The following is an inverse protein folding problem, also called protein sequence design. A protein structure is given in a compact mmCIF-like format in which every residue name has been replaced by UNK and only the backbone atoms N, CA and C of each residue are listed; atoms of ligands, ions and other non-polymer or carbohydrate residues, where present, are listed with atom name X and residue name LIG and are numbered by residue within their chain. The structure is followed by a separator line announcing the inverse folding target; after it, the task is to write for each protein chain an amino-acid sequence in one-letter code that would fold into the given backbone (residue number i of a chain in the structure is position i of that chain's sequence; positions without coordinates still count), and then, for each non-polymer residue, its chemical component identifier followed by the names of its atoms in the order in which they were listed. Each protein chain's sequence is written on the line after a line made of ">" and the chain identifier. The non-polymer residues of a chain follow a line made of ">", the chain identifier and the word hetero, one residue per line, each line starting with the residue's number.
data_IF_637117793697
#
_entry.id   IF_637117793697
#
_cell.length_a   1.000
_cell.length_b   1.000
_cell.length_c   1.000
_cell.angle_alpha   90.00
_cell.angle_beta   90.00
_cell.angle_gamma   90.00
#
_symmetry.space_group_name_H-M   'P 1'
#
loop_
_entity.id
_entity.type
_entity.pdbx_description
1 polymer ?
#
# COMPACT_ATOMS: atom_id res chain seq x y z
N UNK A 1 -13.31 22.91 11.63
CA UNK A 1 -14.17 22.58 10.61
C UNK A 1 -13.66 21.70 9.06
N UNK A 2 -12.75 22.57 8.86
CA UNK A 2 -12.06 22.35 7.13
C UNK A 2 -11.78 21.17 7.29
N UNK A 3 -10.75 20.99 7.94
CA UNK A 3 -9.88 19.95 8.01
C UNK A 3 -10.73 18.34 8.54
N UNK A 4 -12.02 18.69 9.11
CA UNK A 4 -12.91 17.49 9.80
C UNK A 4 -13.73 17.34 8.61
N UNK A 5 -13.94 18.42 7.74
CA UNK A 5 -15.32 17.93 6.54
C UNK A 5 -13.74 17.46 5.58
N UNK A 6 -12.87 17.64 4.94
CA UNK A 6 -12.01 17.18 4.02
C UNK A 6 -11.82 15.32 4.43
N UNK A 7 -11.79 15.17 5.67
CA UNK A 7 -11.14 13.87 6.01
C UNK A 7 -12.79 13.55 6.05
N UNK A 8 -14.30 13.79 6.19
CA UNK A 8 -15.43 13.43 6.09
C UNK A 8 -15.74 12.78 4.62
N UNK A 9 -15.69 13.57 3.65
CA UNK A 9 -15.57 13.46 2.51
C UNK A 9 -14.64 12.57 1.76
N UNK A 10 -13.31 12.72 2.81
CA UNK A 10 -12.25 11.74 1.52
C UNK A 10 -13.05 10.06 1.89
N UNK A 11 -13.17 9.89 3.44
CA UNK A 11 -13.63 8.84 3.79
C UNK A 11 -14.65 8.21 2.45
N UNK A 12 -15.08 8.68 2.01
CA UNK A 12 -16.44 8.79 0.95
C UNK A 12 -16.08 7.80 -0.04
N UNK A 13 -14.62 8.14 -0.57
CA UNK A 13 -13.61 7.37 -1.81
C UNK A 13 -14.48 8.09 -2.97
N UNK A 14 -15.18 9.21 -2.80
CA UNK A 14 -15.22 10.29 -3.76
C UNK A 14 -14.59 11.53 -3.95
N UNK A 15 -13.62 11.68 -2.89
CA UNK A 15 -12.85 13.00 -3.27
C UNK A 15 -11.47 12.70 -2.44
N UNK A 16 -10.35 13.11 -3.43
CA UNK A 16 -9.26 13.03 -2.89
C UNK A 16 -8.66 14.24 -2.68
N UNK A 17 -7.38 14.16 -1.52
CA UNK A 17 -6.09 15.12 -1.50
C UNK A 17 -5.35 15.50 -2.21
N UNK A 18 -4.52 16.74 -2.69
CA UNK A 18 -3.65 16.91 -2.67
C UNK A 18 -2.74 18.12 -1.99
N UNK A 19 -1.40 18.00 -2.19
CA UNK A 19 -0.54 19.32 -1.55
C UNK A 19 -0.70 18.99 -0.31
N UNK A 20 -0.30 20.20 0.78
CA UNK A 20 0.18 19.76 2.66
C UNK A 20 -0.46 20.91 3.13
N UNK A 21 -0.73 20.72 4.56
CA UNK A 21 -0.94 21.59 5.20
C UNK A 21 -1.93 22.72 4.57
N UNK A 22 -1.74 24.19 4.68
CA UNK A 22 -2.82 25.27 4.07
C UNK A 22 -3.25 25.12 2.53
N UNK A 23 -2.23 24.26 1.83
CA UNK A 23 -2.31 24.44 0.69
C UNK A 23 -2.75 22.81 0.27
N UNK A 24 -3.83 21.95 1.22
CA UNK A 24 -4.42 20.79 0.48
C UNK A 24 -5.75 21.08 0.15
N UNK A 25 -5.78 20.64 -1.56
CA UNK A 25 -6.52 20.89 -2.26
C UNK A 25 -7.59 19.35 -2.29
N UNK A 26 -8.88 20.13 -2.47
CA UNK A 26 -9.53 18.29 -2.36
C UNK A 26 -10.06 18.42 -3.94
N UNK A 27 -10.27 17.40 -4.56
CA UNK A 27 -10.85 17.66 -5.96
C UNK A 27 -11.54 15.72 -6.12
N UNK A 28 -12.19 16.02 -7.33
CA UNK A 28 -12.93 14.75 -7.44
C UNK A 28 -12.24 13.93 -8.40
N UNK A 29 -12.15 12.71 -8.05
CA UNK A 29 -11.06 12.10 -9.17
C UNK A 29 -11.65 11.44 -10.23
N UNK A 30 -11.10 11.36 -11.36
CA UNK A 30 -11.97 10.69 -12.66
C UNK A 30 -13.01 9.78 -12.40
N UNK A 31 -12.87 8.61 -11.88
CA UNK A 31 -13.87 7.38 -11.66
C UNK A 31 -14.74 7.74 -10.64
N UNK A 32 -15.06 9.22 -10.12
CA UNK A 32 -15.93 9.37 -9.19
C UNK A 32 -16.51 10.37 -9.74
N UNK A 33 -16.05 11.47 -10.98
CA UNK A 33 -16.84 12.49 -11.19
C UNK A 33 -18.57 12.09 -11.87
N UNK A 34 -18.52 10.96 -12.30
CA UNK A 34 -20.02 10.67 -12.91
C UNK A 34 -20.87 9.93 -11.56
N UNK A 35 -20.30 9.68 -10.29
CA UNK A 35 -21.22 9.36 -9.86
C UNK A 35 -20.91 10.48 -8.53
N UNK A 36 -20.52 11.94 -9.03
CA UNK A 36 -21.02 12.95 -8.12
C UNK A 36 -21.62 13.58 -8.82
N UNK A 37 -21.79 13.57 -10.03
CA UNK A 37 -22.38 14.60 -10.86
C UNK A 37 -23.76 13.64 -10.60
N UNK A 38 -24.33 12.28 -10.67
CA UNK A 38 -25.49 12.14 -10.48
C UNK A 38 -25.96 12.21 -9.17
N UNK A 39 -25.37 12.46 -8.07
CA UNK A 39 -25.70 13.17 -6.86
C UNK A 39 -26.09 14.77 -7.10
N UNK A 40 -25.84 15.39 -7.61
CA UNK A 40 -26.04 16.65 -8.19
C UNK A 40 -26.85 16.98 -8.45
N UNK A 41 -27.29 15.98 -9.90
CA UNK A 41 -28.29 16.38 -10.75
C UNK A 41 -29.91 15.47 -10.10
N UNK A 42 -29.43 14.32 -9.43
CA UNK A 42 -30.92 13.38 -9.10
C UNK A 42 -31.26 12.95 -7.84
N UNK A 43 -29.98 13.22 -7.04
CA UNK A 43 -30.07 13.11 -5.50
C UNK A 43 -30.90 14.43 -4.61
N UNK A 44 -32.09 14.05 -3.93
CA UNK A 44 -33.02 14.68 -3.52
C UNK A 44 -32.46 14.85 -1.83
N UNK A 45 -31.43 15.87 -1.23
CA UNK A 45 -31.42 15.96 -0.03
C UNK A 45 -32.59 15.98 1.06
N UNK A 46 -33.16 14.61 1.39
CA UNK A 46 -34.38 15.04 2.21
C UNK A 46 -33.89 14.93 3.89
N UNK A 47 -34.56 15.84 4.40
CA UNK A 47 -34.59 15.79 5.93
C UNK A 47 -35.54 15.32 7.01
N UNK A 48 -34.71 14.63 7.52
CA UNK A 48 -35.32 13.21 8.81
C UNK A 48 -35.50 14.30 9.62
N UNK A 49 -37.25 14.30 9.28
CA UNK A 49 -37.91 15.25 10.88
C UNK A 49 -38.39 14.50 11.81
N UNK A 50 -38.64 13.36 11.99
CA UNK A 50 -38.65 12.43 13.16
C UNK A 50 -37.93 12.60 14.34
N UNK A 51 -39.17 13.12 14.95
CA UNK A 51 -38.94 13.16 16.39
C UNK A 51 -39.01 12.20 17.40
N UNK A 52 -39.25 11.30 17.56
CA UNK A 52 -38.96 10.13 18.02
C UNK A 52 -37.74 9.10 18.19
N UNK A 53 -36.91 9.52 19.00
CA UNK A 53 -35.48 9.43 19.38
C UNK A 53 -35.14 7.73 18.64
N UNK A 54 -35.62 6.85 19.01
CA UNK A 54 -35.39 5.29 18.56
C UNK A 54 -35.77 5.20 17.20
N UNK A 55 -36.95 5.56 16.11
CA UNK A 55 -37.18 6.02 15.20
C UNK A 55 -36.00 6.95 14.28
N UNK A 56 -36.01 8.03 14.83
CA UNK A 56 -34.79 8.46 14.00
C UNK A 56 -33.38 7.74 14.14
N UNK A 57 -32.66 7.31 15.35
CA UNK A 57 -31.62 6.55 15.50
C UNK A 57 -31.77 5.27 14.45
N UNK A 58 -32.73 4.52 14.69
CA UNK A 58 -33.15 3.51 13.46
C UNK A 58 -33.14 3.63 11.93
N UNK A 59 -33.96 5.02 11.69
CA UNK A 59 -33.24 5.76 10.31
C UNK A 59 -31.60 6.25 10.07
N UNK A 60 -31.27 6.65 10.73
CA UNK A 60 -29.79 6.96 10.83
C UNK A 60 -28.97 5.82 10.69
N UNK A 61 -29.34 4.66 11.33
CA UNK A 61 -28.39 3.54 11.90
C UNK A 61 -28.24 2.44 10.65
N UNK A 62 -29.42 2.78 9.72
CA UNK A 62 -29.82 2.13 8.72
C UNK A 62 -28.98 2.32 7.26
N UNK A 63 -27.74 1.27 7.31
CA UNK A 63 -27.20 1.94 5.57
C UNK A 63 -28.13 1.40 4.60
N UNK A 64 -29.27 1.44 4.55
CA UNK A 64 -30.10 0.99 3.02
C UNK A 64 -31.07 2.47 3.21
N UNK A 65 -31.35 2.92 4.07
CA UNK A 65 -32.40 3.77 4.40
C UNK A 65 -32.38 5.46 3.19
N UNK A 66 -30.75 5.80 2.87
CA UNK A 66 -30.67 6.91 2.22
C UNK A 66 -30.38 5.86 0.37
N UNK A 67 -31.47 6.11 -0.92
CA UNK A 67 -31.48 5.34 -2.27
C UNK A 67 -30.40 6.46 -2.76
N UNK A 68 -29.47 5.56 -3.30
CA UNK A 68 -28.44 6.72 -3.96
C UNK A 68 -29.05 6.66 -5.30
N UNK A 69 -28.57 8.09 -6.32
CA UNK A 69 -28.94 7.87 -7.96
C UNK A 69 -28.96 6.40 -8.14
N UNK A 70 -27.46 5.68 -8.28
CA UNK A 70 -27.93 4.75 -9.21
C UNK A 70 -27.91 3.17 -8.41
N UNK A 71 -29.27 3.44 -7.34
CA UNK A 71 -29.74 2.02 -7.05
C UNK A 71 -30.93 1.98 -8.02
N UNK A 72 -30.99 1.71 -9.16
CA UNK A 72 -31.66 1.53 -10.43
C UNK A 72 -30.54 0.95 -11.80
N UNK A 73 -31.35 0.42 -12.56
CA UNK A 73 -30.58 0.04 -13.84
C UNK A 73 -30.49 1.12 -14.61
N UNK A 74 -31.27 2.08 -14.66
CA UNK A 74 -30.46 3.48 -15.93
C UNK A 74 -29.57 4.14 -15.17
N UNK A 75 -29.66 4.50 -14.04
CA UNK A 75 -28.65 5.29 -13.61
C UNK A 75 -26.87 4.16 -13.18
N UNK A 76 -27.43 2.93 -12.90
CA UNK A 76 -26.01 1.87 -13.11
C UNK A 76 -25.30 2.34 -14.49
N UNK A 77 -26.57 1.79 -15.21
CA UNK A 77 -25.42 1.46 -16.75
C UNK A 77 -25.10 3.00 -17.14
N UNK A 78 -25.20 3.89 -16.86
CA UNK A 78 -24.42 5.33 -17.17
C UNK A 78 -23.11 5.01 -16.45
N UNK A 79 -23.31 4.69 -15.02
CA UNK A 79 -21.92 4.92 -14.70
C UNK A 79 -21.09 3.49 -15.38
N UNK A 80 -21.63 2.42 -15.38
CA UNK A 80 -20.52 1.43 -16.16
C UNK A 80 -20.16 1.58 -17.42
N UNK A 81 -21.12 2.04 -18.16
CA UNK A 81 -21.16 2.56 -19.90
C UNK A 81 -19.76 3.37 -19.54
N UNK A 82 -19.69 4.67 -19.12
CA UNK A 82 -18.77 5.84 -18.57
C UNK A 82 -17.35 4.90 -18.12
N UNK A 83 -17.38 4.25 -17.12
CA UNK A 83 -16.11 2.93 -16.77
C UNK A 83 -15.73 2.58 -17.99
N UNK A 84 -16.35 2.08 -18.63
CA UNK A 84 -16.01 1.38 -19.83
C UNK A 84 -15.16 2.13 -20.98
N UNK A 85 -15.72 3.56 -21.34
CA UNK A 85 -15.37 3.94 -22.25
C UNK A 85 -14.01 4.27 -21.38
N UNK A 86 -13.88 4.89 -20.15
CA UNK A 86 -12.29 5.35 -19.76
C UNK A 86 -11.23 3.81 -20.07
N UNK A 87 -12.10 2.83 -19.63
CA UNK A 87 -11.65 1.83 -19.44
C UNK A 87 -10.55 1.38 -20.67
N UNK A 88 -11.66 1.32 -21.82
CA UNK A 88 -11.24 1.32 -23.25
C UNK A 88 -9.78 2.55 -23.97
N UNK A 89 -9.85 3.62 -23.53
CA UNK A 89 -8.65 4.36 -23.46
C UNK A 89 -7.61 4.15 -22.60
N UNK A 90 -7.60 3.54 -21.30
CA UNK A 90 -6.35 3.19 -20.53
C UNK A 90 -5.99 1.85 -21.17
N UNK A 91 -6.63 0.96 -21.62
CA UNK A 91 -6.00 0.06 -22.47
C UNK A 91 -5.15 -0.11 -23.90
N UNK A 92 -5.92 1.82 -24.42
CA UNK A 92 -4.41 2.26 -25.93
C UNK A 92 -3.42 2.48 -25.25
N UNK A 93 -3.61 3.12 -24.29
CA UNK A 93 -1.98 3.38 -23.42
C UNK A 93 -1.41 2.52 -22.85
N UNK A 94 -2.16 1.51 -22.35
CA UNK A 94 -0.89 0.63 -21.37
C UNK A 94 -0.51 -0.20 -22.49
N UNK A 95 -1.26 -0.89 -23.89
CA UNK A 95 -0.56 -1.32 -24.64
C UNK A 95 0.52 -0.95 -25.04
N UNK A 96 0.48 0.49 -25.20
CA UNK A 96 2.07 1.23 -25.67
C UNK A 96 3.18 1.31 -24.65
N UNK A 97 2.64 0.85 -23.78
CA UNK A 97 3.40 1.12 -22.46
C UNK A 97 4.15 -0.46 -22.22
N UNK A 98 3.40 -1.28 -22.28
CA UNK A 98 3.62 -2.71 -21.96
C UNK A 98 3.11 -3.70 -23.31
N UNK A 99 3.61 -4.36 -24.33
CA UNK A 99 3.23 -5.02 -25.43
C UNK A 99 2.89 -6.31 -25.37
N UNK A 100 2.88 -7.00 -23.90
CA UNK A 100 2.34 -8.10 -22.87
C UNK A 100 1.80 -7.93 -22.41
N UNK A 101 0.58 -6.95 -22.36
CA UNK A 101 -0.15 -7.08 -21.74
C UNK A 101 -1.30 -8.09 -22.08
N UNK A 102 -1.75 -8.82 -21.16
CA UNK A 102 -2.95 -9.92 -21.35
C UNK A 102 -4.27 -8.63 -20.79
N UNK A 103 -5.40 -8.66 -21.66
CA UNK A 103 -6.68 -8.02 -21.34
C UNK A 103 -7.38 -9.39 -21.55
N UNK A 104 -7.68 -9.63 -20.18
CA UNK A 104 -8.81 -10.62 -19.60
C UNK A 104 -10.27 -9.90 -19.52
N UNK A 105 -10.80 -11.11 -19.91
CA UNK A 105 -12.57 -10.73 -19.65
C UNK A 105 -13.44 -9.73 -20.18
N UNK A 106 -12.99 -9.02 -21.03
CA UNK A 106 -13.43 -7.41 -21.85
C UNK A 106 -14.86 -8.01 -22.50
N UNK A 107 -14.62 -9.15 -23.40
CA UNK A 107 -15.96 -9.50 -23.81
C UNK A 107 -17.04 -10.15 -23.10
N UNK A 108 -16.96 -10.37 -21.72
CA UNK A 108 -18.23 -10.86 -20.72
C UNK A 108 -18.51 -9.60 -20.41
N UNK A 109 -17.71 -8.72 -19.76
CA UNK A 109 -18.22 -7.59 -19.07
C UNK A 109 -18.78 -6.39 -20.42
N UNK A 110 -18.60 -6.56 -21.49
CA UNK A 110 -19.37 -6.13 -22.66
C UNK A 110 -20.79 -6.49 -22.69
N UNK A 111 -20.83 -7.66 -22.53
CA UNK A 111 -22.32 -8.68 -22.34
C UNK A 111 -22.73 -8.23 -21.18
N UNK A 112 -22.31 -7.98 -19.96
CA UNK A 112 -23.36 -7.98 -18.69
C UNK A 112 -24.07 -6.80 -18.88
N UNK A 113 -23.27 -5.74 -19.36
CA UNK A 113 -23.71 -4.32 -19.85
C UNK A 113 -24.60 -3.46 -20.45
N UNK A 114 -24.87 -4.75 -21.75
CA UNK A 114 -25.81 -5.19 -22.64
C UNK A 114 -27.41 -5.21 -21.95
N UNK A 115 -27.46 -5.81 -20.95
CA UNK A 115 -28.20 -6.26 -20.15
C UNK A 115 -29.27 -4.70 -19.69
N UNK A 116 -30.33 -4.89 -19.23
CA UNK A 116 -31.13 -3.99 -18.23
C UNK A 116 -31.30 -4.54 -17.17
N UNK A 117 -30.52 -5.43 -16.83
CA UNK A 117 -30.73 -5.97 -14.85
C UNK A 117 -29.56 -5.27 -14.36
N UNK A 118 -30.59 -4.59 -12.61
CA UNK A 118 -29.43 -4.13 -12.08
C UNK A 118 -28.65 -5.18 -11.10
N UNK A 119 -28.27 -6.06 -11.33
CA UNK A 119 -27.22 -6.92 -10.34
C UNK A 119 -26.12 -7.73 -11.65
N UNK A 120 -26.60 -7.41 -12.79
CA UNK A 120 -25.27 -7.80 -13.61
C UNK A 120 -24.64 -6.55 -14.01
N UNK A 121 -25.42 -5.76 -13.68
CA UNK A 121 -24.38 -4.11 -13.96
C UNK A 121 -23.31 -3.67 -12.80
N UNK A 122 -24.08 -4.37 -11.71
CA UNK A 122 -23.45 -4.33 -10.08
C UNK A 122 -22.15 -5.29 -10.74
N UNK A 123 -22.10 -6.25 -10.97
CA UNK A 123 -21.00 -7.47 -11.17
C UNK A 123 -20.19 -6.84 -12.14
N UNK A 124 -20.48 -5.95 -13.56
CA UNK A 124 -19.71 -5.60 -14.45
C UNK A 124 -19.07 -4.43 -13.82
N UNK A 125 -19.26 -3.76 -13.18
CA UNK A 125 -18.60 -2.37 -12.52
C UNK A 125 -17.40 -3.11 -11.83
N UNK A 126 -17.70 -4.18 -10.61
CA UNK A 126 -16.53 -4.81 -10.04
C UNK A 126 -15.94 -5.50 -11.03
N UNK A 127 -16.01 -6.29 -12.17
CA UNK A 127 -15.11 -6.65 -12.90
C UNK A 127 -14.20 -5.62 -13.35
N UNK A 128 -14.84 -4.46 -14.30
CA UNK A 128 -14.13 -3.62 -14.68
C UNK A 128 -13.40 -2.88 -13.46
N UNK A 129 -13.70 -2.41 -12.21
CA UNK A 129 -12.73 -2.16 -11.46
C UNK A 129 -11.41 -2.90 -11.03
N UNK A 130 -11.35 -3.96 -11.04
CA UNK A 130 -10.39 -5.65 -10.77
C UNK A 130 -9.96 -5.11 -11.88
N UNK A 131 -10.40 -4.90 -13.20
CA UNK A 131 -9.24 -4.92 -14.41
C UNK A 131 -8.60 -4.00 -14.33
N UNK A 132 -9.34 -3.04 -14.22
CA UNK A 132 -8.46 -1.06 -14.45
C UNK A 132 -7.31 -1.32 -13.14
N UNK A 133 -7.90 -1.27 -12.12
CA UNK A 133 -6.35 -1.77 -10.85
C UNK A 133 -5.23 -3.17 -11.48
N UNK A 134 -5.92 -4.21 -12.07
CA UNK A 134 -4.85 -4.34 -12.31
C UNK A 134 -3.98 -4.21 -13.41
N UNK A 135 -4.56 -3.41 -14.28
CA UNK A 135 -3.75 -2.84 -15.75
C UNK A 135 -2.83 -1.78 -15.05
N UNK A 136 -3.53 -0.55 -13.88
CA UNK A 136 -2.85 0.38 -13.48
C UNK A 136 -1.94 0.03 -12.42
N UNK A 137 -1.84 -0.95 -11.71
CA UNK A 137 -0.71 -1.72 -11.05
C UNK A 137 0.40 -1.93 -12.29
N UNK A 138 0.15 -3.03 -13.11
CA UNK A 138 1.41 -3.45 -13.94
C UNK A 138 1.92 -2.06 -14.64
N UNK A 139 1.11 -1.34 -15.24
CA UNK A 139 1.32 0.04 -15.93
C UNK A 139 2.32 0.63 -15.11
N UNK A 140 2.25 0.68 -13.64
CA UNK A 140 2.76 1.84 -12.20
C UNK A 140 4.07 0.74 -11.86
N UNK A 141 4.33 -0.15 -11.99
CA UNK A 141 5.52 -1.34 -11.89
C UNK A 141 6.24 -1.31 -13.15
N UNK A 142 6.07 -1.46 -14.20
CA UNK A 142 6.88 -1.62 -15.43
C UNK A 142 7.35 -0.26 -16.09
N UNK A 143 6.59 1.06 -15.54
CA UNK A 143 6.74 2.23 -16.15
C UNK A 143 6.87 3.35 -15.35
N UNK A 144 5.82 3.60 -14.38
CA UNK A 144 5.16 5.16 -13.87
C UNK A 144 6.12 5.11 -12.57
N UNK A 145 6.42 4.06 -12.03
CA UNK A 145 7.38 3.85 -10.84
C UNK A 145 8.75 4.20 -10.81
N UNK A 146 9.06 4.47 -12.18
CA UNK A 146 10.43 4.26 -12.77
C UNK A 146 10.81 5.90 -13.19
N UNK A 147 9.98 6.68 -13.04
CA UNK A 147 10.06 7.80 -13.39
C UNK A 147 10.35 9.13 -12.01
N UNK A 148 10.88 10.43 -12.51
CA UNK A 148 11.61 11.04 -11.20
C UNK A 148 10.67 10.97 -10.59
N UNK A 149 9.81 11.99 -11.63
CA UNK A 149 8.02 12.23 -10.32
C UNK A 149 7.02 11.37 -9.54
N UNK A 150 7.63 9.88 -9.88
CA UNK A 150 6.81 9.16 -9.47
C UNK A 150 7.57 8.66 -7.91
N UNK A 151 8.72 8.95 -7.97
CA UNK A 151 9.98 8.61 -7.15
C UNK A 151 9.82 9.15 -6.07
N UNK A 152 9.67 10.56 -6.39
CA UNK A 152 9.54 12.34 -5.85
C UNK A 152 8.31 11.91 -5.00
N UNK A 153 7.00 11.93 -5.38
CA UNK A 153 5.92 11.43 -4.75
C UNK A 153 5.98 10.35 -3.86
N UNK A 154 6.73 9.03 -3.95
CA UNK A 154 7.25 8.07 -3.07
C UNK A 154 7.22 8.89 -2.02
N UNK A 155 8.59 9.38 -2.02
CA UNK A 155 9.37 10.02 -1.02
C UNK A 155 8.64 11.09 0.00
N UNK A 156 8.13 11.79 -0.84
CA UNK A 156 7.06 12.93 -0.10
C UNK A 156 5.84 12.54 0.71
N UNK A 157 5.38 11.19 0.13
CA UNK A 157 4.15 10.49 0.77
C UNK A 157 4.66 10.06 2.32
N UNK A 158 6.32 9.35 2.25
CA UNK A 158 6.54 9.11 3.80
C UNK A 158 7.15 10.12 4.57
N UNK A 159 7.25 11.24 4.23
CA UNK A 159 7.25 12.55 4.78
C UNK A 159 6.37 12.94 5.59
N UNK A 160 4.65 12.97 5.01
CA UNK A 160 3.95 13.21 5.51
C UNK A 160 3.33 12.26 6.52
N UNK A 161 3.59 10.92 6.04
CA UNK A 161 3.20 9.95 7.10
C UNK A 161 3.95 10.41 8.42
N UNK A 162 5.66 10.17 8.19
CA UNK A 162 6.12 10.76 9.52
C UNK A 162 5.79 11.96 10.64
N UNK A 163 5.71 13.04 9.54
CA UNK A 163 5.05 14.18 10.16
C UNK A 163 3.53 14.20 10.83
N UNK A 164 2.98 12.94 10.46
CA UNK A 164 1.59 12.92 10.72
C UNK A 164 0.45 13.93 9.97
N UNK A 165 0.98 14.33 8.83
CA UNK A 165 -0.06 14.83 8.05
C UNK A 165 -0.90 13.94 6.87
N UNK A 166 -1.02 12.64 7.31
CA UNK A 166 -1.87 12.10 6.50
C UNK A 166 -2.93 11.03 7.30
N UNK A 167 -4.12 11.03 6.97
CA UNK A 167 -4.89 10.89 7.66
C UNK A 167 -5.30 8.85 7.64
N UNK A 168 -4.73 8.17 6.65
CA UNK A 168 -4.60 6.80 7.08
C UNK A 168 -2.84 6.58 6.71
N UNK A 169 -2.55 7.12 7.32
CA UNK A 169 -1.27 7.07 7.42
C UNK A 169 -0.29 5.74 7.49
N UNK A 170 -1.05 4.68 8.43
CA UNK A 170 -0.89 3.45 8.61
C UNK A 170 -1.36 2.02 7.13
N UNK A 171 -2.56 2.95 6.40
CA UNK A 171 -2.58 2.03 4.87
C UNK A 171 -1.75 2.60 3.80
N UNK A 172 -1.53 3.74 4.48
CA UNK A 172 -0.50 4.37 3.07
C UNK A 172 0.90 4.10 3.51
N UNK A 173 1.31 3.93 4.57
CA UNK A 173 2.55 3.41 4.93
C UNK A 173 3.11 2.48 4.45
N UNK A 174 1.65 1.27 4.34
CA UNK A 174 1.80 -0.47 3.79
C UNK A 174 2.03 0.02 1.95
N UNK A 175 1.30 0.62 1.70
CA UNK A 175 1.13 1.30 0.34
C UNK A 175 2.08 1.93 -0.89
N UNK A 176 3.13 2.59 0.39
CA UNK A 176 3.77 3.67 -0.39
C UNK A 176 5.12 2.76 -0.10
N UNK A 177 4.85 1.90 0.71
CA UNK A 177 6.32 0.90 0.87
C UNK A 177 6.32 -0.17 0.10
N UNK A 178 5.36 -0.52 -0.40
CA UNK A 178 5.20 -1.60 -1.88
C UNK A 178 5.44 -0.56 -3.24
N UNK A 179 4.92 0.83 -3.19
CA UNK A 179 5.45 1.37 -4.38
C UNK A 179 6.92 1.95 -4.46
N UNK A 180 7.48 2.17 -3.66
CA UNK A 180 8.99 2.23 -3.21
C UNK A 180 9.46 1.25 -3.34
N UNK A 181 9.71 -0.63 -3.33
CA UNK A 181 10.05 -1.03 -3.54
C UNK A 181 10.08 -1.77 -5.25
N UNK A 182 8.58 -0.93 -5.64
CA UNK A 182 8.37 -1.73 -7.30
C UNK A 182 9.19 -0.57 -7.70
N UNK A 183 9.38 0.93 -7.45
CA UNK A 183 10.18 1.82 -7.89
C UNK A 183 11.83 1.55 -8.07
N UNK A 184 12.15 0.77 -7.43
CA UNK A 184 13.65 0.19 -7.13
C UNK A 184 13.98 -0.75 -8.60
N UNK A 185 15.15 -0.08 -9.21
CA UNK A 185 15.65 -1.12 -10.62
C UNK A 185 15.92 -2.33 -10.22
N UNK A 186 16.08 -3.53 -10.90
CA UNK A 186 16.32 -4.82 -10.93
C UNK A 186 15.40 -5.36 -11.31
N UNK A 187 15.62 -6.62 -11.54
CA UNK A 187 14.62 -7.93 -11.80
C UNK A 187 14.32 -8.42 -10.18
N UNK A 188 13.40 -8.34 -9.63
CA UNK A 188 12.42 -8.72 -8.51
C UNK A 188 10.59 -8.52 -8.91
N UNK A 189 10.25 -9.21 -8.26
CA UNK A 189 8.67 -9.26 -7.98
C UNK A 189 7.97 -8.98 -6.43
N UNK A 190 7.41 -7.90 -6.58
CA UNK A 190 6.80 -7.29 -5.31
C UNK A 190 5.45 -7.76 -5.30
N UNK A 191 4.79 -8.62 -4.16
CA UNK A 191 3.65 -9.19 -3.77
C UNK A 191 2.69 -8.29 -2.89
N UNK A 192 1.73 -7.52 -2.92
CA UNK A 192 1.35 -7.12 -2.00
C UNK A 192 0.37 -7.81 -1.41
N UNK A 193 -0.19 -7.72 0.09
CA UNK A 193 -1.21 -8.54 0.54
C UNK A 193 -2.18 -7.53 1.51
N UNK A 194 -2.75 -6.43 0.81
CA UNK A 194 -3.08 -5.23 1.26
C UNK A 194 -4.31 -4.59 0.01
N UNK A 195 -5.33 -4.45 -0.15
CA UNK A 195 -6.40 -3.91 -1.07
C UNK A 195 -5.75 -2.68 -1.28
N UNK A 196 -6.32 -1.99 -2.88
CA UNK A 196 -5.44 -1.09 -2.97
C UNK A 196 -7.39 -0.73 -3.99
N UNK A 197 -7.45 0.66 -4.44
CA UNK A 197 -8.50 1.52 -5.63
C UNK A 197 -7.92 1.80 -6.34
N UNK A 198 -8.73 1.68 -7.99
CA UNK A 198 -8.54 1.53 -9.12
C UNK A 198 -7.23 2.81 -9.69
N UNK A 199 -7.07 3.51 -8.65
CA UNK A 199 -5.53 4.22 -8.62
C UNK A 199 -4.47 4.33 -8.00
N UNK A 200 -4.59 3.18 -7.73
CA UNK A 200 -3.32 2.66 -6.36
C UNK A 200 -3.24 3.57 -5.19
N UNK A 201 -4.47 3.93 -4.97
CA UNK A 201 -4.27 4.69 -3.45
C UNK A 201 -5.28 3.18 -2.36
N UNK A 202 -5.02 3.37 -0.88
CA UNK A 202 -5.27 2.37 0.09
C UNK A 202 -6.86 2.32 0.11
N UNK A 203 -6.95 1.02 0.17
CA UNK A 203 -8.56 0.48 0.05
C UNK A 203 -8.64 0.25 1.68
N UNK A 204 -7.84 -1.18 2.36
CA UNK A 204 -8.13 -1.47 3.03
C UNK A 204 -6.60 -2.44 3.24
N UNK A 205 -6.14 -2.65 4.78
CA UNK A 205 -5.36 -3.72 5.35
C UNK A 205 -4.88 -4.70 4.60
N UNK A 206 -3.59 -5.39 4.61
CA UNK A 206 -3.64 -6.85 4.66
C UNK A 206 -4.88 -7.46 5.59
N UNK A 207 -5.56 -8.58 4.85
CA UNK A 207 -6.09 -9.41 5.95
C UNK A 207 -5.39 -10.14 6.79
N UNK A 208 -5.68 -9.73 8.20
CA UNK A 208 -5.04 -10.62 9.80
C UNK A 208 -5.78 -12.16 9.36
N UNK A 209 -5.99 -12.19 8.50
CA UNK A 209 -7.09 -13.85 8.50
C UNK A 209 -6.22 -14.69 7.77
N UNK A 210 -5.29 -15.47 8.11
CA UNK A 210 -4.55 -16.27 7.43
C UNK A 210 -2.81 -15.86 7.46
N UNK A 211 -2.54 -15.36 8.63
CA UNK A 211 -0.85 -15.29 8.95
C UNK A 211 0.10 -14.38 7.95
N UNK A 212 -1.02 -13.65 6.76
CA UNK A 212 0.44 -13.09 6.04
C UNK A 212 0.84 -11.57 6.31
N UNK A 213 2.10 -11.75 5.64
CA UNK A 213 2.87 -10.33 5.70
C UNK A 213 2.12 -9.55 4.76
N UNK A 214 2.61 -7.74 4.97
CA UNK A 214 2.33 -6.81 4.90
C UNK A 214 2.50 -6.90 2.99
N UNK A 215 3.59 -7.19 2.73
CA UNK A 215 4.10 -7.89 1.27
C UNK A 215 5.06 -8.57 1.22
N UNK A 216 5.69 -9.23 0.00
CA UNK A 216 6.45 -10.45 0.16
C UNK A 216 7.34 -9.67 -1.27
N UNK A 217 8.91 -9.74 -1.34
CA UNK A 217 9.93 -9.29 -2.61
C UNK A 217 10.45 -10.20 -2.82
N UNK A 218 10.24 -10.82 -3.56
CA UNK A 218 10.97 -12.02 -4.54
C UNK A 218 12.33 -11.33 -5.39
N UNK A 219 13.49 -11.74 -4.80
CA UNK A 219 14.78 -11.38 -5.68
C UNK A 219 15.34 -12.77 -6.00
N UNK A 220 16.46 -12.62 -6.87
CA UNK A 220 17.10 -14.04 -7.11
C UNK A 220 17.70 -14.69 -5.92
N UNK A 221 17.40 -15.65 -5.37
CA UNK A 221 18.47 -16.12 -4.43
C UNK A 221 17.57 -15.76 -2.82
N UNK A 222 17.04 -15.25 -2.80
CA UNK A 222 15.98 -14.11 -2.02
C UNK A 222 14.71 -13.88 -1.97
N UNK A 223 14.54 -13.65 -0.43
CA UNK A 223 12.81 -13.47 0.13
C UNK A 223 13.02 -12.43 1.02
N UNK A 224 12.36 -10.86 0.52
CA UNK A 224 12.56 -10.32 1.56
C UNK A 224 10.85 -9.97 1.89
N UNK A 225 10.67 -9.99 3.72
CA UNK A 225 9.47 -9.85 3.81
C UNK A 225 9.00 -8.35 4.94
N UNK A 226 8.92 -7.26 3.82
CA UNK A 226 8.65 -6.00 4.62
C UNK A 226 7.55 -5.98 5.28
N UNK A 227 7.43 -5.57 6.48
CA UNK A 227 6.34 -5.82 7.44
C UNK A 227 6.08 -3.68 7.95
N UNK A 228 5.28 -3.28 8.23
CA UNK A 228 5.12 -2.15 8.67
C UNK A 228 3.71 -1.56 9.89
N UNK A 229 4.24 -0.82 10.26
CA UNK A 229 4.00 0.17 11.38
C UNK A 229 4.34 0.94 11.70
N UNK A 230 2.59 1.55 12.77
CA UNK A 230 2.85 3.32 12.92
C UNK A 230 2.26 3.02 14.17
N UNK A 231 1.93 1.31 15.26
CA UNK A 231 2.10 1.14 16.23
C UNK A 231 3.48 1.91 17.40
N UNK A 232 3.53 2.40 17.96
CA UNK A 232 4.31 2.61 19.57
C UNK A 232 4.04 2.02 20.96
N UNK A 233 4.82 2.14 21.30
CA UNK A 233 5.04 1.90 22.92
C UNK A 233 4.71 0.24 23.23
N UNK A 234 4.25 -0.32 24.30
CA UNK A 234 4.20 -1.74 24.52
C UNK A 234 3.26 -2.49 23.59
N UNK A 235 2.33 -1.94 23.18
CA UNK A 235 1.45 -2.47 21.79
C UNK A 235 1.87 -2.84 20.69
N UNK A 236 2.84 -2.03 20.32
CA UNK A 236 3.75 -2.25 18.97
C UNK A 236 4.51 -3.70 19.63
N UNK A 237 5.15 -4.35 20.52
CA UNK A 237 5.74 -5.49 20.95
C UNK A 237 4.82 -6.69 20.88
N UNK A 238 3.70 -6.37 21.36
CA UNK A 238 2.23 -7.41 21.90
C UNK A 238 2.09 -7.87 20.51
N UNK A 239 1.73 -7.25 19.39
CA UNK A 239 1.63 -7.44 17.98
C UNK A 239 1.65 -7.74 17.04
N UNK A 240 3.51 -6.66 17.18
CA UNK A 240 4.28 -7.25 15.99
C UNK A 240 5.37 -8.28 16.20
N UNK A 241 5.74 -8.26 17.68
CA UNK A 241 6.76 -9.02 17.84
C UNK A 241 6.76 -10.41 17.87
N UNK A 242 5.83 -10.99 17.46
CA UNK A 242 5.17 -12.16 17.16
C UNK A 242 4.59 -12.17 15.73
N UNK A 243 3.83 -11.85 15.58
CA UNK A 243 3.28 -11.58 13.82
C UNK A 243 4.55 -11.34 13.14
N UNK A 244 5.37 -10.85 12.96
CA UNK A 244 6.27 -10.24 12.34
C UNK A 244 7.59 -11.81 11.98
N UNK A 245 7.84 -12.58 13.38
CA UNK A 245 8.67 -13.75 13.39
C UNK A 245 7.90 -14.65 12.60
N UNK A 246 6.33 -14.89 13.02
CA UNK A 246 5.76 -16.09 12.52
C UNK A 246 5.69 -16.03 10.99
N UNK A 247 5.54 -14.97 10.79
CA UNK A 247 5.15 -14.89 9.01
C UNK A 247 6.35 -14.90 7.96
N UNK A 248 7.78 -14.59 8.76
CA UNK A 248 9.37 -14.57 8.50
C UNK A 248 9.54 -16.17 8.57
N UNK A 249 9.20 -16.95 9.83
CA UNK A 249 9.40 -18.27 9.94
C UNK A 249 8.90 -18.87 8.99
N UNK A 250 7.32 -18.64 8.68
CA UNK A 250 6.91 -19.35 7.57
C UNK A 250 7.00 -19.51 6.65
N UNK A 251 7.67 -18.43 6.12
CA UNK A 251 8.66 -18.34 4.79
C UNK A 251 9.92 -18.91 4.54
N UNK A 252 10.42 -18.72 5.72
CA UNK A 252 11.74 -20.03 5.83
C UNK A 252 11.83 -21.23 5.62
N UNK A 253 10.57 -21.77 6.32
CA UNK A 253 9.81 -23.30 6.35
C UNK A 253 9.55 -23.61 4.82
N UNK A 254 9.33 -22.50 3.99
CA UNK A 254 8.55 -22.71 2.60
C UNK A 254 9.66 -22.61 1.82
N UNK A 255 10.77 -21.81 2.18
CA UNK A 255 11.49 -21.36 0.70
C UNK A 255 13.19 -21.91 1.36
N UNK A 256 13.53 -23.49 1.18
CA UNK A 256 14.25 -24.18 1.83
C UNK A 256 15.45 -23.44 0.61
N UNK A 257 15.68 -23.07 0.08
CA UNK A 257 16.26 -23.09 -1.17
C UNK A 257 16.99 -21.49 -1.43
N UNK A 258 16.37 -20.64 -0.62
CA UNK A 258 16.53 -19.30 -0.89
C UNK A 258 16.70 -18.73 1.06
N UNK A 259 17.50 -17.75 0.88
CA UNK A 259 18.04 -16.89 2.16
C UNK A 259 16.28 -15.88 2.05
N UNK A 260 15.73 -15.93 3.43
CA UNK A 260 14.93 -15.14 3.88
C UNK A 260 14.96 -14.26 4.88
N UNK A 261 14.60 -12.82 4.84
CA UNK A 261 15.07 -12.11 5.56
C UNK A 261 13.69 -10.74 5.93
N UNK A 262 12.88 -10.83 7.30
CA UNK A 262 12.34 -9.82 7.68
C UNK A 262 12.57 -8.34 7.60
N UNK A 263 12.13 -7.51 6.98
CA UNK A 263 12.27 -5.77 7.46
C UNK A 263 11.21 -5.59 7.89
N UNK A 264 11.14 -4.69 9.50
CA UNK A 264 10.07 -4.06 10.27
C UNK A 264 10.31 -2.83 9.68
N UNK A 265 9.54 -1.95 9.41
CA UNK A 265 9.46 -0.29 8.86
C UNK A 265 8.42 0.20 10.39
N UNK A 266 8.66 1.11 11.27
CA UNK A 266 8.52 2.19 11.65
C UNK A 266 8.55 3.51 12.50
N UNK A 267 7.73 3.95 12.70
CA UNK A 267 7.93 5.76 13.06
C UNK A 267 9.17 5.33 14.09
N UNK A 268 8.71 4.60 15.15
CA UNK A 268 9.90 4.46 16.34
C UNK A 268 9.53 2.79 16.81
N UNK A 269 10.77 2.23 17.55
CA UNK A 269 10.96 0.73 17.87
C UNK A 269 10.74 0.71 19.33
N UNK A 270 10.12 -0.37 20.04
CA UNK A 270 9.85 -0.85 21.01
C UNK A 270 11.11 -1.57 21.66
N UNK A 271 12.19 -0.74 22.68
CA UNK A 271 13.22 -1.60 23.06
C UNK A 271 12.54 -2.77 23.24
N UNK A 272 11.42 -3.85 23.39
CA UNK A 272 11.38 -5.38 23.63
C UNK A 272 11.59 -5.78 21.96
N UNK A 273 10.81 -5.12 21.06
CA UNK A 273 10.76 -5.41 19.58
C UNK A 273 12.40 -5.96 19.05
N UNK A 274 13.08 -5.03 19.48
CA UNK A 274 14.84 -4.44 18.95
C UNK A 274 15.67 -5.91 19.55
N UNK A 275 15.39 -6.37 20.91
CA UNK A 275 15.92 -7.12 21.77
C UNK A 275 15.70 -8.64 21.10
N UNK A 276 14.10 -8.65 20.63
CA UNK A 276 13.48 -9.88 20.03
C UNK A 276 14.14 -10.13 18.71
N UNK A 277 14.11 -9.01 17.78
CA UNK A 277 15.10 -9.20 16.79
C UNK A 277 16.87 -9.39 16.67
N UNK A 278 17.22 -8.89 17.49
CA UNK A 278 18.35 -9.10 17.51
C UNK A 278 19.17 -10.37 18.26
N UNK A 279 18.18 -10.89 18.84
CA UNK A 279 18.37 -12.11 19.47
C UNK A 279 18.16 -13.27 18.40
N UNK A 280 17.09 -13.04 17.58
CA UNK A 280 16.80 -13.82 16.19
C UNK A 280 17.60 -13.88 15.48
N UNK A 281 18.40 -13.03 14.80
CA UNK A 281 19.32 -12.65 14.55
C UNK A 281 20.44 -13.36 14.14
N UNK A 282 20.80 -13.52 15.80
CA UNK A 282 21.94 -14.29 15.98
C UNK A 282 21.97 -15.89 16.42
N UNK A 283 20.64 -16.41 17.01
CA UNK A 283 19.93 -17.82 17.50
C UNK A 283 18.74 -17.41 17.69
N UNK A 284 18.86 -19.22 17.59
CA UNK A 284 16.95 -18.80 17.21
C UNK A 284 16.71 -20.48 18.18
N UNK A 285 15.64 -20.79 18.58
CA UNK A 285 15.52 -22.00 19.32
C UNK A 285 14.82 -22.80 18.12
N UNK A 286 14.45 -22.90 16.81
CA UNK A 286 14.29 -23.62 15.97
C UNK A 286 15.05 -23.97 14.93
N UNK A 287 16.36 -23.80 15.17
CA UNK A 287 17.80 -24.41 14.31
C UNK A 287 17.86 -23.77 13.17
N UNK A 288 17.62 -22.58 13.25
CA UNK A 288 17.55 -21.71 11.86
C UNK A 288 17.32 -20.30 12.27
N UNK A 289 18.10 -19.03 12.21
CA UNK A 289 18.08 -18.09 12.42
C UNK A 289 17.22 -17.49 11.48
N UNK A 290 16.21 -16.55 12.28
CA UNK A 290 15.01 -15.63 11.64
C UNK A 290 15.31 -14.41 11.57
N UNK A 291 16.05 -13.86 10.70
CA UNK A 291 16.79 -12.45 10.70
C UNK A 291 15.30 -11.24 10.54
N UNK A 292 15.42 -10.52 11.15
CA UNK A 292 14.45 -9.38 11.13
C UNK A 292 15.30 -8.07 11.72
N UNK A 293 15.18 -7.52 10.42
CA UNK A 293 15.93 -5.90 10.43
C UNK A 293 15.11 -4.81 10.55
N UNK A 294 15.12 -4.21 11.89
CA UNK A 294 14.54 -2.58 12.41
C UNK A 294 14.84 -1.55 11.47
N UNK A 295 14.37 -0.98 10.67
CA UNK A 295 14.72 0.33 9.78
C UNK A 295 13.52 1.42 10.54
N UNK A 296 14.15 2.57 10.92
CA UNK A 296 12.81 3.82 11.32
C UNK A 296 12.58 4.21 10.04
N UNK A 297 11.69 4.76 9.61
CA UNK A 297 10.55 5.35 8.34
C UNK A 297 11.31 6.39 8.33
N UNK A 298 12.05 7.11 8.82
CA UNK A 298 13.32 8.00 8.52
C UNK A 298 14.46 7.37 7.96
N UNK A 299 14.78 6.26 8.29
CA UNK A 299 16.09 5.47 7.73
C UNK A 299 15.78 5.14 6.39
N UNK A 300 14.36 4.40 6.37
CA UNK A 300 13.86 3.95 5.35
C UNK A 300 14.27 4.74 4.18
N UNK A 301 13.15 6.33 4.10
CA UNK A 301 13.31 6.92 3.39
C UNK A 301 14.94 7.50 2.97
N UNK A 302 16.28 7.46 3.79
CA UNK A 302 17.09 8.02 3.32
C UNK A 302 17.46 7.03 2.94
N UNK A 303 17.45 5.77 2.93
CA UNK A 303 18.26 4.41 2.43
C UNK A 303 17.10 4.80 0.56
N UNK A 304 16.13 4.58 0.45
CA UNK A 304 15.30 4.48 -0.67
C UNK A 304 15.78 6.06 -1.82
N UNK A 305 15.55 7.17 -1.36
CA UNK A 305 16.12 8.34 -2.18
C UNK A 305 17.17 8.20 -2.66
N UNK A 306 18.36 7.45 -1.94
CA UNK A 306 19.79 6.86 -2.35
C UNK A 306 19.75 6.12 -3.60
N UNK A 307 18.90 5.35 -2.94
CA UNK A 307 18.49 4.21 -4.07
C UNK A 307 18.13 5.24 -5.52
N UNK A 308 17.49 5.52 -6.02
CA UNK A 308 16.68 6.44 -6.60
C UNK A 308 17.79 6.98 -7.25
N UNK A 309 18.27 8.29 -6.08
CA UNK A 309 19.63 8.90 -6.74
C UNK A 309 20.67 8.27 -7.55
N UNK A 310 21.03 7.26 -7.24
CA UNK A 310 22.12 6.73 -7.70
C UNK A 310 21.76 5.86 -8.83
N UNK A 311 20.54 5.33 -9.29
CA UNK A 311 19.90 4.45 -9.91
C UNK A 311 20.01 2.85 -9.72
N UNK A 312 19.83 2.60 -8.10
CA UNK A 312 20.42 1.08 -7.47
C UNK A 312 19.76 0.19 -8.02
N UNK A 313 20.69 -1.16 -8.00
CA UNK A 313 19.56 -2.21 -7.84
C UNK A 313 19.12 -2.71 -6.90
N UNK A 314 17.93 -3.57 -7.08
CA UNK A 314 17.08 -4.39 -5.99
C UNK A 314 18.28 -5.35 -4.74
N UNK A 315 18.97 -5.57 -5.66
CA UNK A 315 20.46 -5.86 -5.37
C UNK A 315 21.23 -5.58 -3.91
N UNK A 316 21.42 -3.77 -4.74
CA UNK A 316 21.82 -3.34 -3.18
C UNK A 316 21.23 -3.31 -2.21
N UNK A 317 19.84 -2.79 -2.26
CA UNK A 317 19.58 -2.81 -0.91
C UNK A 317 19.11 -4.28 0.00
N UNK A 318 19.27 -5.53 -0.73
CA UNK A 318 19.17 -6.58 -0.27
C UNK A 318 20.73 -7.05 0.87
N UNK A 319 21.57 -6.52 -0.50
CA UNK A 319 22.62 -6.25 0.11
C UNK A 319 22.95 -5.97 1.40
N UNK A 320 21.86 -4.58 2.06
CA UNK A 320 22.46 -3.19 3.05
C UNK A 320 21.82 -4.26 4.35
N UNK A 321 20.53 -4.64 3.87
CA UNK A 321 19.55 -5.92 4.69
C UNK A 321 20.78 -7.39 4.99
N UNK A 322 21.04 -7.87 4.15
CA UNK A 322 22.17 -9.14 4.86
C UNK A 322 23.23 -8.02 5.85
N UNK A 323 23.51 -7.21 5.30
CA UNK A 323 24.68 -6.69 6.06
C UNK A 323 24.57 -6.43 7.34
N UNK A 324 23.04 -5.61 7.62
CA UNK A 324 22.69 -4.99 8.82
C UNK A 324 22.47 -6.30 9.84
N UNK A 325 21.91 -7.47 9.17
CA UNK A 325 21.38 -8.84 9.76
C UNK A 325 22.94 -9.27 10.69
N UNK A 326 23.74 -9.63 9.59
CA UNK A 326 25.30 -10.24 10.12
C UNK A 326 25.70 -9.56 10.68
N UNK A 327 25.72 -8.02 11.14
CA UNK A 327 26.43 -7.21 11.81
C UNK A 327 25.87 -7.36 13.62
N UNK A 328 24.81 -8.22 13.29
CA UNK A 328 24.14 -8.60 14.67
C UNK A 328 24.86 -9.73 15.41
N UNK A 329 26.07 -10.48 14.53
CA UNK A 329 27.10 -11.10 15.61
C UNK A 329 27.90 -10.70 16.19
N UNK A 330 28.18 -9.94 15.70
CA UNK A 330 29.14 -8.56 15.73
C UNK A 330 29.36 -8.13 17.24
N UNK A 331 28.20 -7.68 17.18
CA UNK A 331 27.81 -6.90 18.37
C UNK A 331 27.43 -7.62 20.05
N UNK A 332 27.77 -7.33 21.22
CA UNK A 332 27.27 -7.94 22.36
C UNK A 332 26.00 -8.09 22.95
N UNK A 333 25.28 -6.98 23.07
CA UNK A 333 23.86 -6.19 23.05
C UNK A 333 22.96 -5.56 22.13
N UNK A 334 21.87 -5.63 22.24
CA UNK A 334 20.88 -4.98 20.61
C UNK A 334 21.25 -3.02 20.48
N UNK A 335 21.44 -3.14 22.23
CA UNK A 335 21.82 -1.54 21.89
C UNK A 335 22.77 -1.00 21.47
N UNK A 336 24.15 -1.73 21.07
CA UNK A 336 24.99 -1.71 20.54
C UNK A 336 24.97 -1.41 18.70
N UNK A 337 23.98 -3.13 18.61
CA UNK A 337 23.67 -3.28 17.29
C UNK A 337 22.75 -1.83 16.73
N UNK A 338 21.61 -1.94 17.75
CA UNK A 338 20.68 -1.04 17.27
C UNK A 338 21.55 0.72 17.20
N UNK A 339 22.41 1.02 17.73
CA UNK A 339 22.93 2.82 17.63
C UNK A 339 24.61 2.38 16.06
N UNK A 340 24.40 1.29 16.04
CA UNK A 340 25.57 1.02 14.82
C UNK A 340 24.45 0.82 13.36
N UNK A 341 23.40 0.52 13.38
CA UNK A 341 22.72 0.28 12.20
C UNK A 341 22.90 1.70 11.25
N UNK A 342 22.82 2.79 11.79
CA UNK A 342 23.29 4.38 10.79
C UNK A 342 24.15 4.37 10.39
N UNK A 343 25.69 3.88 11.06
CA UNK A 343 26.59 3.88 10.96
C UNK A 343 26.86 2.70 9.67
N UNK A 344 26.32 2.02 9.60
CA UNK A 344 26.02 0.25 8.87
C UNK A 344 25.54 1.15 7.35
N UNK A 345 24.60 1.70 7.17
CA UNK A 345 23.83 2.34 6.36
C UNK A 345 24.89 3.83 5.61
N UNK A 346 25.16 4.47 6.17
CA UNK A 346 26.55 5.37 5.64
C UNK A 346 27.65 4.95 5.50
N UNK A 347 28.06 3.58 6.06
CA UNK A 347 29.21 3.00 5.32
C UNK A 347 28.59 2.21 3.58
N UNK A 348 28.11 1.64 3.94
CA UNK A 348 27.23 0.57 2.92
C UNK A 348 27.19 2.37 1.80
N UNK A 349 26.12 3.41 1.61
CA UNK A 349 26.25 4.70 0.75
C UNK A 349 27.46 5.14 0.36
N UNK A 350 28.55 4.97 0.94
CA UNK A 350 29.84 5.17 0.52
C UNK A 350 30.52 3.93 -0.39
N UNK A 351 30.55 2.94 -0.02
CA UNK A 351 31.18 1.91 -0.57
C UNK A 351 30.62 1.17 -1.51
N UNK A 352 28.90 1.94 -1.78
CA UNK A 352 28.09 1.93 -3.22
C UNK A 352 28.85 2.87 -4.11
N UNK A 353 28.90 4.45 -3.91
CA UNK A 353 29.38 5.33 -4.33
C UNK A 353 30.56 5.45 -4.75
N UNK A 354 31.61 4.53 -4.19
CA UNK A 354 32.90 3.55 -4.23
C UNK A 354 33.16 3.20 -5.70
N UNK A 355 32.12 2.31 -5.95
CA UNK A 355 31.91 1.38 -6.51
C UNK A 355 31.41 1.37 -7.77
N UNK A 356 30.87 2.65 -7.78
CA UNK A 356 30.01 3.16 -9.19
C UNK A 356 30.89 4.09 -9.92
#
# INVERSE_FOLDING_TARGET
>A
YADALIRAVTYTGLFLTRGRGVYTKLYIPEHSKTKVKLLQDKHKFIYNDEQDLDLYMKYFGDPYNIVLPWDNPEDRKIIVENKLKDYKNIIKEAVKIDKELEIKDFSEVEELIRTEDYKKLVVADEKLSNSLLSINERIFIVSTSKTPEAREEIIEKFEDINDGNEDMAALWLEVNTWKSLVAINGKHKVKRNFKLEEDLTPRSFAPGIGNTPDMEVYVNGYVLIPEVSLMSGVKQWEHEGSSVIDHVLSFIEKYEDKDVYGIFISKSMNVRTIWQFFILNRESWVGKNVPVIPITIKQYMDIIAFIYEYELDIYNFTDLVINISKNALKFSNYIEWESNIDKIIRNWKIETVEKA
#
